data_IF_061202383048
#
_entry.id   IF_061202383048
#
_cell.length_a   1.000
_cell.length_b   1.000
_cell.length_c   1.000
_cell.angle_alpha   90.00
_cell.angle_beta   90.00
_cell.angle_gamma   90.00
#
_symmetry.space_group_name_H-M   'P 1'
#
loop_
_entity.id
_entity.type
_entity.pdbx_description
1 polymer ?
#
# COMPACT_ATOMS: atom_id res chain seq x y z
N UNK A 1 28.42 -2.82 16.28
CA UNK A 1 28.43 -4.11 16.51
C UNK A 1 27.08 -4.73 17.66
N UNK A 2 26.29 -5.87 18.02
CA UNK A 2 25.84 -5.88 19.20
C UNK A 2 26.51 -6.17 19.66
N UNK A 3 26.25 -5.68 21.36
CA UNK A 3 27.44 -5.97 22.61
C UNK A 3 26.45 -7.41 23.20
N UNK A 4 25.22 -7.87 23.06
CA UNK A 4 24.92 -8.65 23.72
C UNK A 4 24.37 -9.92 22.89
N UNK A 5 23.87 -11.07 23.37
CA UNK A 5 23.08 -12.15 22.73
C UNK A 5 21.61 -11.55 22.16
N UNK A 6 21.02 -10.74 23.06
CA UNK A 6 19.75 -10.35 22.56
C UNK A 6 19.74 -9.39 21.62
N UNK A 7 20.64 -8.40 21.55
CA UNK A 7 20.89 -7.54 19.87
C UNK A 7 20.88 -8.16 19.05
N UNK A 8 21.88 -9.19 18.91
CA UNK A 8 22.29 -9.98 18.00
C UNK A 8 21.02 -10.40 17.29
N UNK A 9 19.71 -11.29 18.58
CA UNK A 9 18.48 -11.74 18.49
C UNK A 9 17.68 -10.56 17.48
N UNK A 10 17.56 -9.66 17.95
CA UNK A 10 16.81 -7.87 17.50
C UNK A 10 17.55 -8.12 16.28
N UNK A 11 18.77 -7.90 16.05
CA UNK A 11 19.30 -7.09 14.78
C UNK A 11 18.81 -8.50 13.13
N UNK A 12 18.50 -9.68 13.78
CA UNK A 12 18.12 -10.76 12.84
C UNK A 12 16.46 -10.80 12.78
N UNK A 13 15.96 -10.24 13.49
CA UNK A 13 14.21 -10.48 14.11
C UNK A 13 13.80 -9.21 12.66
N UNK A 14 14.36 -8.11 13.15
CA UNK A 14 14.30 -6.86 12.21
C UNK A 14 14.86 -6.95 11.14
N UNK A 15 15.61 -7.63 10.59
CA UNK A 15 15.77 -7.97 9.24
C UNK A 15 14.55 -8.89 8.20
N UNK A 16 14.40 -9.73 9.07
CA UNK A 16 13.09 -10.30 8.61
C UNK A 16 11.86 -9.76 8.89
N UNK A 17 11.80 -8.73 9.21
CA UNK A 17 10.29 -8.03 9.59
C UNK A 17 10.42 -6.87 8.32
N UNK A 18 11.75 -6.01 8.36
CA UNK A 18 12.19 -5.32 7.01
C UNK A 18 11.78 -5.23 6.13
N UNK A 19 11.84 -6.86 5.65
CA UNK A 19 12.04 -7.44 4.55
C UNK A 19 10.64 -7.41 3.42
N UNK A 20 9.51 -8.17 4.70
CA UNK A 20 8.22 -8.03 4.52
C UNK A 20 7.33 -7.37 4.29
N UNK A 21 7.81 -6.01 5.60
CA UNK A 21 7.32 -4.25 5.33
C UNK A 21 7.60 -4.12 3.95
N UNK A 22 8.67 -4.16 3.37
CA UNK A 22 9.35 -3.72 2.50
C UNK A 22 8.64 -3.67 1.32
N UNK A 23 8.44 -5.25 1.19
CA UNK A 23 7.59 -5.69 0.03
C UNK A 23 6.17 -5.29 0.17
N UNK A 24 5.45 -5.28 1.43
CA UNK A 24 4.16 -4.68 1.06
C UNK A 24 3.96 -4.06 1.01
N UNK A 25 4.94 -2.81 1.51
CA UNK A 25 4.98 -1.09 1.15
C UNK A 25 5.13 -0.57 -0.99
N UNK A 26 6.23 -2.12 -1.15
CA UNK A 26 6.51 -1.70 -2.28
C UNK A 26 5.32 -1.96 -3.91
N UNK A 27 4.34 -3.14 -3.11
CA UNK A 27 3.17 -3.67 -3.90
C UNK A 27 2.57 -2.46 -3.68
N UNK A 28 2.39 -2.16 -2.61
CA UNK A 28 1.28 -0.96 -2.18
C UNK A 28 0.99 0.07 -3.59
N UNK A 29 2.67 0.16 -3.49
CA UNK A 29 3.18 1.85 -4.19
C UNK A 29 3.21 1.65 -5.65
N UNK A 30 3.00 0.45 -5.76
CA UNK A 30 3.23 -0.05 -7.57
C UNK A 30 1.87 -0.28 -8.14
N UNK A 31 0.98 -0.59 -6.87
CA UNK A 31 -0.22 -0.79 -7.65
C UNK A 31 -1.31 0.56 -7.54
N UNK A 32 -1.07 1.68 -7.07
CA UNK A 32 -1.05 2.24 -6.87
C UNK A 32 -1.15 3.16 -7.89
N UNK A 33 0.25 3.47 -8.48
CA UNK A 33 0.93 4.00 -9.70
C UNK A 33 0.29 3.61 -10.97
N UNK A 34 -0.41 2.56 -10.74
CA UNK A 34 -0.92 1.62 -12.18
C UNK A 34 -2.52 1.84 -11.94
N UNK A 35 -2.97 2.11 -10.89
CA UNK A 35 -4.48 2.68 -10.45
C UNK A 35 -4.34 4.23 -11.37
N UNK A 36 -3.59 4.92 -11.35
CA UNK A 36 -3.37 5.99 -11.58
C UNK A 36 -2.79 6.43 -13.14
N UNK A 37 -2.14 5.42 -13.43
CA UNK A 37 -2.06 5.53 -15.16
C UNK A 37 -3.21 5.28 -16.03
N UNK A 38 -4.12 4.32 -15.32
CA UNK A 38 -5.22 3.40 -16.07
C UNK A 38 -6.28 4.50 -16.05
N UNK A 39 -6.83 5.69 -15.00
CA UNK A 39 -7.23 6.41 -14.88
C UNK A 39 -7.04 7.88 -15.89
N UNK A 40 -5.51 7.40 -16.31
CA UNK A 40 -5.10 8.67 -17.49
C UNK A 40 -5.45 8.41 -18.79
N UNK A 41 -5.01 7.15 -18.84
CA UNK A 41 -5.47 6.52 -20.20
C UNK A 41 -6.60 6.14 -20.66
N UNK A 42 -7.78 6.33 -19.42
CA UNK A 42 -9.50 6.84 -19.45
C UNK A 42 -9.76 5.05 -19.50
N UNK A 43 -9.16 3.83 -19.13
CA UNK A 43 -9.76 3.03 -19.13
C UNK A 43 -10.46 2.67 -17.92
N UNK A 44 -11.70 2.66 -17.97
CA UNK A 44 -13.35 3.03 -16.49
C UNK A 44 -12.89 1.43 -15.87
N UNK A 45 -12.99 0.55 -16.57
CA UNK A 45 -13.12 -0.76 -15.85
C UNK A 45 -11.59 -1.03 -15.32
N UNK A 46 -10.87 -0.77 -15.67
CA UNK A 46 -8.96 -0.90 -15.26
C UNK A 46 -9.05 -0.30 -13.88
N UNK A 47 -9.01 0.62 -14.15
CA UNK A 47 -9.42 1.84 -13.02
C UNK A 47 -10.16 1.14 -11.84
N UNK A 48 -11.08 1.14 -11.96
CA UNK A 48 -11.95 0.65 -10.65
C UNK A 48 -11.88 -0.59 -10.45
N UNK A 49 -11.02 -2.00 -11.21
CA UNK A 49 -10.37 -2.95 -10.41
C UNK A 49 -9.02 -2.74 -9.85
N UNK A 50 -8.23 -1.88 -10.70
CA UNK A 50 -7.13 -1.68 -9.83
C UNK A 50 -7.28 -0.93 -8.45
N UNK A 51 -8.22 -0.01 -8.40
CA UNK A 51 -8.75 0.98 -7.14
C UNK A 51 -8.42 0.17 -6.18
N UNK A 52 -10.06 -0.89 -6.82
CA UNK A 52 -10.00 -1.90 -5.41
C UNK A 52 -9.26 -3.06 -4.85
N UNK A 53 -8.29 -3.50 -5.91
CA UNK A 53 -7.18 -4.15 -5.17
C UNK A 53 -6.02 -3.59 -4.71
N UNK A 54 -5.53 -2.21 -4.49
CA UNK A 54 -5.15 -0.82 -3.89
C UNK A 54 -5.91 -0.85 -2.20
N UNK A 55 -6.90 -1.14 -2.16
CA UNK A 55 -7.59 -0.91 -0.99
C UNK A 55 -7.42 -2.15 -0.18
N UNK A 56 -8.15 -3.23 -0.81
CA UNK A 56 -7.39 -4.53 -0.56
C UNK A 56 -6.31 -4.80 0.38
N UNK A 57 -5.40 -4.27 -0.37
CA UNK A 57 -4.33 -4.27 0.08
C UNK A 57 -3.49 -3.56 1.10
N UNK A 58 -4.47 -2.42 1.16
CA UNK A 58 -3.96 -1.53 2.40
C UNK A 58 -4.64 -1.74 3.46
N UNK A 59 -6.06 -2.39 3.45
CA UNK A 59 -6.60 -2.89 4.68
C UNK A 59 -5.94 -3.91 5.30
N UNK A 60 -5.00 -5.10 4.30
CA UNK A 60 -4.31 -5.97 4.99
C UNK A 60 -2.98 -5.54 5.33
N UNK A 61 -2.52 -4.17 4.93
CA UNK A 61 -1.04 -3.90 5.14
C UNK A 61 -1.35 -3.01 6.69
N UNK A 62 -2.90 -2.74 6.81
CA UNK A 62 -3.39 -1.73 8.44
C UNK A 62 -3.47 -3.02 9.78
N UNK A 63 -3.89 -4.44 8.77
CA UNK A 63 -4.09 -5.23 9.74
C UNK A 63 -2.77 -5.92 10.39
N UNK A 64 -1.95 -6.02 9.46
CA UNK A 64 -0.34 -6.58 10.05
C UNK A 64 0.48 -5.56 10.57
N UNK A 65 -0.04 -4.19 11.12
CA UNK A 65 0.80 -3.20 11.67
C UNK A 65 2.11 -2.46 10.65
N UNK A 66 1.88 -3.11 9.35
CA UNK A 66 2.80 -2.27 8.33
C UNK A 66 2.90 -1.05 8.17
N UNK A 67 1.66 -0.68 8.50
CA UNK A 67 1.00 0.65 7.95
C UNK A 67 0.05 0.96 9.77
N UNK A 68 0.15 2.43 9.71
CA UNK A 68 -1.22 2.85 11.57
C UNK A 68 -2.64 3.04 10.18
N UNK A 69 -3.66 2.80 10.83
CA UNK A 69 -5.09 2.81 10.31
C UNK A 69 -5.50 3.47 9.98
N UNK A 70 -4.37 4.95 10.11
CA UNK A 70 -4.92 5.92 9.73
C UNK A 70 -4.63 6.49 8.51
N UNK A 71 -3.30 6.07 7.89
CA UNK A 71 -2.62 5.79 7.16
C UNK A 71 -3.35 4.97 5.91
N UNK A 72 -3.53 4.33 6.45
CA UNK A 72 -4.29 3.15 5.57
C UNK A 72 -5.73 4.00 4.79
N UNK A 73 -6.13 4.39 5.92
CA UNK A 73 -7.73 5.38 5.99
C UNK A 73 -7.25 6.80 4.81
N UNK A 74 -6.30 7.70 5.08
CA UNK A 74 -5.87 8.35 4.45
C UNK A 74 -5.71 8.48 2.91
N UNK A 75 -4.81 7.01 2.70
CA UNK A 75 -4.16 6.62 1.43
C UNK A 75 -6.13 6.21 0.20
N UNK A 76 -6.67 5.56 1.15
CA UNK A 76 -7.82 5.03 0.59
C UNK A 76 -8.67 5.92 0.04
N UNK A 77 -9.36 7.07 1.02
CA UNK A 77 -10.04 8.22 1.13
C UNK A 77 -9.36 9.28 -0.43
N UNK A 78 -7.93 9.23 -0.05
CA UNK A 78 -7.02 9.96 -1.75
C UNK A 78 -7.26 9.17 -2.83
N UNK A 79 -7.57 8.05 -2.87
CA UNK A 79 -7.45 7.47 -4.48
C UNK A 79 -8.88 7.35 -4.55
N UNK A 80 -9.90 7.07 -3.76
CA UNK A 80 -11.10 7.09 -3.62
C UNK A 80 -11.69 8.79 -4.38
N UNK A 81 -11.12 9.69 -3.95
CA UNK A 81 -11.40 10.62 -4.32
C UNK A 81 -11.04 11.23 -5.69
N UNK A 82 -10.19 10.62 -6.06
CA UNK A 82 -9.41 10.50 -7.53
C UNK A 82 -10.14 9.93 -8.30
N UNK A 83 -10.57 8.58 -8.13
CA UNK A 83 -11.75 7.50 -9.11
C UNK A 83 -13.16 8.51 -9.12
N UNK A 84 -13.27 9.43 -8.27
CA UNK A 84 -14.42 9.62 -7.85
C UNK A 84 -14.68 10.70 -8.88
N UNK A 85 -13.73 11.91 -8.80
CA UNK A 85 -13.95 12.60 -9.82
C UNK A 85 -13.38 12.15 -11.38
N UNK A 86 -12.61 11.46 -11.84
CA UNK A 86 -12.62 10.72 -12.87
C UNK A 86 -14.02 10.02 -13.43
N UNK A 87 -14.68 9.45 -12.76
CA UNK A 87 -15.95 8.88 -13.09
C UNK A 87 -16.97 10.38 -12.97
N UNK A 88 -16.81 11.67 -12.72
CA UNK A 88 -17.87 11.97 -12.79
C UNK A 88 -17.76 13.59 -14.37
N UNK A 89 -16.28 13.59 -14.65
CA UNK A 89 -15.78 14.10 -15.92
C UNK A 89 -16.03 13.47 -17.33
N UNK A 90 -16.41 11.91 -16.72
CA UNK A 90 -16.44 11.18 -17.93
C UNK A 90 -17.86 10.75 -17.95
#
# INVERSE_FOLDING_TARGET
MPNNNQAKKRIRQDAKRNLRNRMAKSEIKTLTKSALQAMEEGDKDKATSLTRAVQIKLDRAAKKSTLHKNTAGRRKSSIQRRLAAFLKTQ
#
